data_IF_004117191654
#
_entry.id   IF_004117191654
#
_cell.length_a   1.000
_cell.length_b   1.000
_cell.length_c   1.000
_cell.angle_alpha   90.00
_cell.angle_beta   90.00
_cell.angle_gamma   90.00
#
_symmetry.space_group_name_H-M   'P 1'
#
loop_
_entity.id
_entity.type
_entity.pdbx_description
1 polymer ?
#
# COMPACT_ATOMS: atom_id res chain seq x y z
N UNK A 1 -18.97 -6.06 -17.33
CA UNK A 1 -17.71 -6.18 -16.46
C UNK A 1 -17.79 -5.53 -15.48
N UNK A 2 -17.83 -6.26 -14.08
CA UNK A 2 -17.42 -5.92 -12.51
C UNK A 2 -16.50 -6.67 -11.89
N UNK A 3 -15.48 -6.22 -10.86
CA UNK A 3 -14.76 -6.91 -9.93
C UNK A 3 -15.59 -7.15 -8.77
N UNK A 4 -15.91 -8.52 -8.67
CA UNK A 4 -16.57 -8.67 -7.13
C UNK A 4 -15.71 -9.70 -6.16
N UNK A 5 -16.28 -9.58 -5.15
CA UNK A 5 -15.55 -10.20 -3.98
C UNK A 5 -16.15 -11.33 -3.85
N UNK A 6 -15.97 -12.65 -3.55
CA UNK A 6 -16.49 -13.58 -3.80
C UNK A 6 -16.07 -14.28 -2.11
N UNK A 7 -17.17 -14.96 -1.21
CA UNK A 7 -16.78 -14.71 0.13
C UNK A 7 -17.24 -16.27 0.11
N UNK A 8 -15.94 -17.19 0.96
CA UNK A 8 -16.47 -18.58 1.18
C UNK A 8 -16.59 -19.07 2.52
N UNK A 9 -17.25 -20.29 2.92
CA UNK A 9 -17.69 -20.29 4.41
C UNK A 9 -16.64 -20.51 5.28
N UNK A 10 -15.06 -20.52 5.11
CA UNK A 10 -13.95 -20.85 4.93
C UNK A 10 -13.75 -19.53 5.78
N UNK A 11 -14.50 -18.45 5.19
CA UNK A 11 -13.81 -16.73 5.26
C UNK A 11 -12.56 -16.49 4.11
N UNK A 12 -12.14 -17.23 3.45
CA UNK A 12 -11.33 -16.94 2.35
C UNK A 12 -12.34 -15.92 1.32
N UNK A 13 -11.66 -14.99 0.95
CA UNK A 13 -12.04 -13.91 -0.20
C UNK A 13 -10.91 -13.53 -1.58
N UNK A 14 -11.92 -14.36 -2.69
CA UNK A 14 -11.03 -14.26 -3.98
C UNK A 14 -11.91 -13.32 -4.76
N UNK A 15 -11.44 -12.35 -5.49
CA UNK A 15 -11.72 -11.12 -6.33
C UNK A 15 -11.88 -12.00 -7.77
N UNK A 16 -12.93 -12.01 -8.15
CA UNK A 16 -13.55 -12.43 -9.44
C UNK A 16 -13.85 -11.63 -10.56
N UNK A 17 -13.39 -11.58 -11.62
CA UNK A 17 -13.70 -10.62 -12.55
C UNK A 17 -14.77 -11.34 -13.46
N UNK A 18 -15.97 -10.71 -13.29
CA UNK A 18 -17.51 -11.12 -13.85
C UNK A 18 -17.74 -9.98 -15.45
N UNK A 19 -18.41 -11.03 -15.92
CA UNK A 19 -19.35 -10.26 -16.65
C UNK A 19 -20.77 -10.30 -16.23
N UNK A 20 -21.79 -9.11 -17.05
CA UNK A 20 -23.34 -8.67 -16.00
C UNK A 20 -23.98 -10.10 -17.02
N UNK A 21 -24.58 -10.80 -16.75
CA UNK A 21 -25.47 -11.49 -17.44
C UNK A 21 -26.95 -11.46 -17.06
N UNK A 22 -27.58 -12.04 -17.06
CA UNK A 22 -29.48 -12.21 -17.74
C UNK A 22 -30.12 -12.33 -16.09
N UNK A 23 -28.95 -13.49 -15.34
CA UNK A 23 -29.78 -14.32 -14.07
C UNK A 23 -28.48 -13.88 -13.25
N UNK A 24 -27.17 -14.23 -13.56
CA UNK A 24 -26.47 -13.84 -12.45
C UNK A 24 -24.81 -13.84 -13.38
N UNK A 25 -23.92 -12.93 -12.32
CA UNK A 25 -23.26 -12.71 -12.64
C UNK A 25 -22.09 -13.74 -12.99
N UNK A 26 -21.38 -13.93 -14.60
CA UNK A 26 -20.63 -14.83 -14.86
C UNK A 26 -19.16 -15.03 -14.72
N UNK A 27 -17.88 -15.61 -14.30
CA UNK A 27 -16.52 -15.38 -14.40
C UNK A 27 -16.28 -15.22 -15.63
N UNK A 28 -15.29 -14.27 -16.30
CA UNK A 28 -14.37 -14.27 -17.33
C UNK A 28 -13.53 -15.44 -17.48
N UNK A 29 -13.24 -16.01 -18.28
CA UNK A 29 -13.26 -17.43 -18.40
C UNK A 29 -11.44 -17.39 -18.41
N UNK A 30 -10.86 -16.37 -19.38
CA UNK A 30 -9.22 -16.40 -19.06
C UNK A 30 -8.41 -15.90 -18.08
N UNK A 31 -8.91 -15.12 -17.38
CA UNK A 31 -8.69 -14.07 -15.99
C UNK A 31 -8.91 -14.95 -14.70
N UNK A 32 -10.50 -16.12 -14.86
CA UNK A 32 -10.81 -16.73 -13.88
C UNK A 32 -9.46 -18.05 -13.99
N UNK A 33 -9.29 -18.86 -14.92
CA UNK A 33 -8.52 -19.55 -15.31
C UNK A 33 -6.92 -19.50 -14.34
N UNK A 34 -6.47 -18.31 -14.93
CA UNK A 34 -5.28 -16.99 -15.00
C UNK A 34 -5.27 -17.12 -13.17
N UNK A 35 -5.96 -17.10 -12.38
CA UNK A 35 -5.90 -16.34 -10.99
C UNK A 35 -5.83 -17.53 -10.17
N UNK A 36 -7.03 -18.65 -10.36
CA UNK A 36 -6.58 -20.01 -9.96
C UNK A 36 -5.54 -20.60 -10.08
N UNK A 37 -5.04 -20.09 -10.84
CA UNK A 37 -3.57 -21.12 -11.48
C UNK A 37 -2.13 -20.51 -10.54
N UNK A 38 -2.35 -18.88 -10.67
CA UNK A 38 -1.20 -18.28 -10.38
C UNK A 38 -1.26 -17.56 -9.14
N UNK A 39 -1.98 -17.35 -8.20
CA UNK A 39 -2.51 -16.95 -7.52
C UNK A 39 -3.05 -17.69 -6.25
N UNK A 40 -3.35 -19.14 -6.06
CA UNK A 40 -3.72 -19.74 -4.97
C UNK A 40 -3.90 -19.64 -3.90
N UNK A 41 -2.07 -18.75 -3.57
CA UNK A 41 -1.80 -18.57 -2.46
C UNK A 41 -1.73 -16.69 -1.93
N UNK A 42 -1.53 -16.34 -3.31
CA UNK A 42 -1.66 -14.89 -2.49
C UNK A 42 -2.60 -13.87 -2.07
N UNK A 43 -2.46 -12.69 -1.61
CA UNK A 43 -3.15 -12.01 -0.83
C UNK A 43 -4.23 -11.17 -1.73
N UNK A 44 -5.39 -10.93 -1.08
CA UNK A 44 -6.62 -10.71 -1.95
C UNK A 44 -6.34 -9.38 -2.27
N UNK A 45 -5.54 -8.41 -2.02
CA UNK A 45 -5.15 -6.97 -2.95
C UNK A 45 -4.35 -7.49 -4.26
N UNK A 46 -3.13 -7.92 -4.38
CA UNK A 46 -2.39 -8.27 -5.05
C UNK A 46 -3.26 -9.05 -6.50
N UNK A 47 -4.33 -9.91 -5.63
CA UNK A 47 -4.77 -10.26 -6.99
C UNK A 47 -5.80 -9.48 -7.35
N UNK A 48 -6.25 -8.63 -6.64
CA UNK A 48 -7.68 -7.63 -7.08
C UNK A 48 -6.51 -6.78 -7.95
N UNK A 49 -5.75 -6.36 -7.76
CA UNK A 49 -4.84 -5.28 -8.28
C UNK A 49 -4.60 -5.91 -9.65
N UNK A 50 -4.26 -7.12 -10.16
CA UNK A 50 -3.77 -8.09 -11.60
C UNK A 50 -5.18 -7.87 -12.29
N UNK A 51 -6.59 -8.23 -11.20
CA UNK A 51 -7.76 -7.76 -12.11
C UNK A 51 -8.46 -6.97 -12.57
N UNK A 52 -8.20 -5.66 -11.84
CA UNK A 52 -7.85 -4.47 -12.00
C UNK A 52 -7.68 -3.89 -13.50
N UNK A 53 -6.13 -3.90 -13.25
CA UNK A 53 -5.36 -3.85 -14.68
C UNK A 53 -6.53 -4.81 -15.95
N UNK A 54 -6.34 -5.93 -16.09
CA UNK A 54 -6.77 -6.99 -16.81
C UNK A 54 -8.02 -6.53 -16.97
N UNK A 55 -9.34 -5.73 -16.19
CA UNK A 55 -10.32 -5.46 -16.12
C UNK A 55 -10.47 -4.31 -17.27
N UNK A 56 -9.50 -3.29 -16.99
CA UNK A 56 -9.11 -1.86 -17.61
C UNK A 56 -9.02 -2.19 -19.15
N UNK A 57 -7.97 -3.21 -19.34
CA UNK A 57 -7.91 -3.72 -20.60
C UNK A 57 -8.92 -4.43 -21.46
N UNK A 58 -9.27 -5.16 -20.67
CA UNK A 58 -10.88 -5.68 -21.47
C UNK A 58 -11.70 -4.60 -21.75
N UNK A 59 -12.33 -3.43 -20.75
CA UNK A 59 -12.75 -2.74 -21.26
C UNK A 59 -12.53 -1.78 -22.02
N UNK A 60 -11.21 -1.15 -22.40
CA UNK A 60 -10.82 -1.06 -23.56
C UNK A 60 -10.46 -1.64 -24.83
N UNK A 61 -10.66 -3.27 -24.88
CA UNK A 61 -10.78 -3.77 -26.07
C UNK A 61 -12.02 -3.92 -26.73
N UNK A 62 -13.04 -4.10 -25.36
CA UNK A 62 -14.72 -4.19 -25.72
C UNK A 62 -14.88 -3.33 -26.66
N UNK A 63 -14.57 -1.78 -25.97
CA UNK A 63 -14.53 -0.61 -27.30
C UNK A 63 -14.35 -0.37 -28.47
N UNK A 64 -13.21 -1.62 -28.95
CA UNK A 64 -12.56 -1.95 -30.15
C UNK A 64 -12.77 -2.98 -30.93
N UNK A 65 -14.06 -3.28 -30.04
CA UNK A 65 -15.54 -4.72 -30.96
C UNK A 65 -14.14 -6.22 -30.90
N UNK A 66 -13.24 -5.98 -29.89
CA UNK A 66 -12.37 -7.50 -29.66
C UNK A 66 -12.61 -8.16 -28.24
N UNK A 67 -13.13 -9.53 -28.60
CA UNK A 67 -13.21 -10.23 -27.44
C UNK A 67 -11.24 -11.15 -27.29
N UNK A 68 -11.21 -10.81 -25.86
CA UNK A 68 -9.96 -10.79 -25.29
C UNK A 68 -9.84 -12.23 -25.07
N UNK A 69 -10.60 -13.10 -24.84
CA UNK A 69 -10.48 -14.17 -24.35
C UNK A 69 -10.88 -14.94 -25.34
N UNK A 70 -11.75 -14.49 -26.20
CA UNK A 70 -11.80 -15.34 -27.62
C UNK A 70 -10.18 -15.40 -28.87
N UNK A 71 -9.63 -14.05 -28.51
CA UNK A 71 -8.51 -13.81 -29.35
C UNK A 71 -7.28 -15.20 -28.93
N UNK A 72 -7.30 -14.88 -27.49
CA UNK A 72 -6.45 -15.38 -26.49
C UNK A 72 -6.75 -17.22 -26.77
N UNK A 73 -7.99 -17.48 -26.72
CA UNK A 73 -7.93 -18.88 -27.21
C UNK A 73 -7.76 -19.47 -28.46
N UNK A 74 -8.48 -18.82 -29.58
CA UNK A 74 -7.63 -18.86 -31.00
C UNK A 74 -6.14 -18.41 -31.45
N UNK A 75 -5.01 -17.93 -30.12
CA UNK A 75 -3.40 -17.98 -30.13
C UNK A 75 -3.75 -16.07 -30.79
N UNK A 76 -4.20 -15.33 -30.84
CA UNK A 76 -4.34 -14.34 -32.16
C UNK A 76 -3.73 -13.18 -31.66
N UNK A 77 -2.56 -13.09 -31.35
CA UNK A 77 -2.02 -12.37 -30.27
C UNK A 77 -1.71 -11.19 -30.04
N UNK A 78 -1.25 -11.64 -31.98
CA UNK A 78 -0.81 -9.88 -32.76
C UNK A 78 -2.23 -8.58 -33.13
N UNK A 79 -3.42 -9.20 -32.60
CA UNK A 79 -4.72 -8.10 -32.82
C UNK A 79 -4.86 -8.17 -31.14
N UNK A 80 -4.60 -8.56 -30.01
CA UNK A 80 -4.03 -7.73 -28.88
C UNK A 80 -3.26 -7.07 -28.58
N UNK A 81 -2.14 -7.28 -29.20
CA UNK A 81 -0.83 -6.44 -29.28
C UNK A 81 -1.22 -4.97 -29.62
N UNK A 82 -1.99 -4.76 -30.76
CA UNK A 82 -1.89 -3.67 -31.75
C UNK A 82 -2.94 -2.85 -30.93
N UNK A 83 -3.66 -3.35 -29.68
CA UNK A 83 -4.44 -2.27 -28.76
C UNK A 83 -3.47 -1.16 -28.28
N UNK A 84 -2.71 -1.99 -27.71
CA UNK A 84 -1.59 -1.18 -26.83
C UNK A 84 -1.49 0.00 -26.81
N UNK A 85 -0.63 0.44 -28.06
CA UNK A 85 -0.59 1.92 -27.94
C UNK A 85 -1.61 2.72 -27.50
N UNK A 86 -2.93 2.60 -28.29
CA UNK A 86 -4.02 3.49 -27.85
C UNK A 86 -5.07 3.01 -26.65
N UNK A 87 -3.98 1.85 -26.23
CA UNK A 87 -4.57 1.87 -24.03
C UNK A 87 -4.20 2.13 -23.61
N UNK A 88 -2.58 2.62 -23.73
CA UNK A 88 -1.76 3.37 -23.12
C UNK A 88 -1.99 5.26 -22.93
N UNK A 89 -2.64 5.55 -24.58
CA UNK A 89 -2.94 6.88 -24.30
C UNK A 89 -4.45 6.71 -23.65
N UNK A 90 -5.41 5.84 -23.74
CA UNK A 90 -6.72 6.07 -23.29
C UNK A 90 -6.42 5.71 -21.23
N UNK A 91 -5.64 5.12 -20.92
CA UNK A 91 -5.53 4.66 -19.39
C UNK A 91 -4.52 6.29 -18.97
N UNK A 92 -3.68 7.32 -19.86
CA UNK A 92 -3.90 8.60 -19.65
C UNK A 92 -4.54 10.00 -19.33
N UNK A 93 -5.48 9.72 -20.63
CA UNK A 93 -6.65 10.19 -21.21
C UNK A 93 -8.20 10.47 -20.27
N UNK A 94 -7.54 9.95 -18.50
CA UNK A 94 -8.99 9.66 -18.09
C UNK A 94 -9.39 8.71 -18.32
N UNK A 95 -9.18 7.66 -19.42
CA UNK A 95 -9.98 6.67 -20.08
C UNK A 95 -11.26 7.52 -21.09
N UNK A 96 -11.11 8.63 -21.60
CA UNK A 96 -12.06 9.31 -22.62
C UNK A 96 -11.27 9.32 -24.11
N UNK A 97 -10.33 9.41 -24.50
CA UNK A 97 -9.35 9.31 -25.51
C UNK A 97 -9.91 8.19 -26.26
N UNK A 98 -10.70 8.46 -27.26
CA UNK A 98 -10.15 7.35 -28.53
C UNK A 98 -9.18 8.54 -29.41
N UNK A 99 -8.77 7.40 -30.32
CA UNK A 99 -7.56 8.27 -31.36
C UNK A 99 -8.07 9.60 -31.91
N UNK A 100 -6.71 9.92 -31.69
CA UNK A 100 -6.67 11.70 -32.26
C UNK A 100 -7.59 12.12 -33.69
N UNK A 101 -8.16 11.69 -34.30
CA UNK A 101 -9.71 11.79 -34.51
C UNK A 101 -10.90 12.56 -33.72
N UNK A 102 -10.86 13.89 -33.53
CA UNK A 102 -12.13 14.82 -32.80
C UNK A 102 -13.29 14.19 -33.54
N UNK A 103 -14.36 13.31 -32.82
CA UNK A 103 -15.43 13.27 -33.27
C UNK A 103 -16.30 14.78 -32.05
N UNK A 104 -16.49 15.40 -32.48
CA UNK A 104 -16.83 16.51 -31.94
C UNK A 104 -18.49 15.96 -31.91
N UNK A 105 -19.31 16.18 -30.32
CA UNK A 105 -20.73 15.67 -30.04
C UNK A 105 -21.19 14.35 -29.34
N UNK A 106 -20.39 13.75 -28.39
CA UNK A 106 -21.33 12.88 -27.71
C UNK A 106 -20.90 12.98 -26.35
N UNK A 107 -22.60 12.70 -25.74
CA UNK A 107 -22.52 13.01 -24.35
C UNK A 107 -21.09 12.62 -23.21
N UNK A 108 -20.39 13.52 -22.84
CA UNK A 108 -19.11 13.71 -21.40
C UNK A 108 -20.07 12.28 -20.08
N UNK A 109 -19.33 11.42 -20.46
CA UNK A 109 -19.40 10.10 -19.40
C UNK A 109 -18.64 10.81 -18.21
N UNK A 110 -18.91 11.56 -17.20
CA UNK A 110 -17.97 11.89 -15.91
C UNK A 110 -16.52 11.50 -16.25
N UNK A 111 -15.89 12.24 -16.22
CA UNK A 111 -14.17 12.14 -16.39
C UNK A 111 -13.62 11.16 -15.38
N UNK A 112 -12.85 10.08 -15.68
CA UNK A 112 -12.24 9.83 -14.39
C UNK A 112 -10.66 10.30 -14.92
N UNK A 113 -10.41 10.93 -13.64
CA UNK A 113 -9.09 11.29 -12.97
C UNK A 113 -8.07 10.62 -13.78
N UNK A 114 -7.46 11.40 -14.52
CA UNK A 114 -5.75 10.41 -15.21
C UNK A 114 -5.33 9.71 -14.73
N UNK A 115 -5.11 8.52 -14.94
CA UNK A 115 -4.08 7.63 -14.00
C UNK A 115 -2.85 8.33 -13.97
N UNK A 116 -2.06 8.33 -12.40
CA UNK A 116 -0.87 8.42 -12.40
C UNK A 116 0.31 7.60 -13.32
N UNK A 117 0.84 8.42 -13.18
CA UNK A 117 1.95 7.63 -14.20
C UNK A 117 2.65 6.30 -13.65
N UNK A 118 3.42 5.78 -12.37
CA UNK A 118 3.50 4.65 -11.68
C UNK A 118 2.19 3.85 -11.86
N UNK A 119 1.09 4.15 -11.24
CA UNK A 119 0.06 3.26 -11.66
C UNK A 119 -0.21 2.87 -13.10
N UNK A 120 -0.09 3.36 -13.98
CA UNK A 120 -0.17 3.50 -15.46
C UNK A 120 0.89 2.46 -15.76
N UNK A 121 2.04 2.20 -15.68
CA UNK A 121 2.89 1.58 -15.82
C UNK A 121 2.55 0.03 -14.86
N UNK A 122 2.01 -0.07 -13.72
CA UNK A 122 1.77 -0.98 -12.83
C UNK A 122 0.18 -1.66 -13.57
N UNK A 123 -0.06 -1.33 -14.22
CA UNK A 123 -1.18 -1.54 -14.92
C UNK A 123 -0.62 -2.35 -15.97
N UNK A 124 -0.09 -2.30 -16.74
CA UNK A 124 0.97 -2.31 -18.17
C UNK A 124 1.79 -3.50 -17.70
N UNK A 125 2.44 -3.71 -16.53
CA UNK A 125 3.31 -4.44 -15.93
C UNK A 125 2.30 -6.04 -16.07
N UNK A 126 1.12 -5.36 -15.02
CA UNK A 126 0.19 -6.65 -14.33
C UNK A 126 -0.54 -7.42 -15.79
N UNK A 127 -0.60 -6.34 -16.44
CA UNK A 127 -1.38 -7.39 -18.00
C UNK A 127 -0.43 -7.65 -18.92
N UNK A 128 1.32 -7.56 -18.77
CA UNK A 128 2.02 -8.17 -19.60
C UNK A 128 2.57 -9.38 -18.62
N UNK A 129 2.31 -10.00 -17.81
CA UNK A 129 2.53 -10.90 -16.74
C UNK A 129 1.49 -11.67 -17.27
N UNK A 130 -0.24 -11.66 -17.71
CA UNK A 130 -1.39 -12.01 -18.11
C UNK A 130 -0.93 -13.01 -19.37
N UNK A 131 -0.53 -11.87 -20.34
CA UNK A 131 -1.01 -11.86 -21.57
C UNK A 131 0.97 -12.75 -21.95
N UNK A 132 1.58 -13.10 -21.32
CA UNK A 132 2.70 -13.75 -21.47
C UNK A 132 2.84 -15.35 -20.77
N UNK A 133 1.67 -15.37 -19.37
CA UNK A 133 1.11 -16.18 -18.87
C UNK A 133 0.35 -16.96 -19.82
N UNK A 134 -0.38 -16.37 -20.46
CA UNK A 134 -1.68 -16.91 -21.96
C UNK A 134 -0.80 -17.30 -23.05
N UNK A 135 0.29 -16.98 -23.43
CA UNK A 135 0.85 -17.18 -24.75
C UNK A 135 1.59 -18.64 -24.00
N UNK A 136 2.63 -18.66 -22.77
CA UNK A 136 2.93 -19.86 -22.18
C UNK A 136 1.74 -21.22 -22.24
N UNK A 137 0.48 -20.74 -21.74
CA UNK A 137 -0.59 -21.91 -21.56
C UNK A 137 -1.19 -22.43 -22.88
N UNK A 138 -1.57 -21.34 -23.72
CA UNK A 138 -2.35 -21.82 -24.90
C UNK A 138 -1.92 -21.69 -26.09
N UNK A 139 -0.52 -21.27 -26.65
CA UNK A 139 0.05 -21.34 -27.76
C UNK A 139 0.61 -23.02 -27.92
N UNK A 140 0.99 -24.04 -27.23
CA UNK A 140 1.62 -24.65 -27.23
C UNK A 140 0.63 -25.99 -27.33
N UNK A 141 -0.41 -26.05 -26.40
CA UNK A 141 -1.83 -26.43 -26.67
C UNK A 141 -2.54 -26.32 -27.93
N UNK A 142 -2.74 -25.14 -28.34
CA UNK A 142 -3.18 -24.97 -29.66
C UNK A 142 -2.40 -25.61 -30.64
N UNK A 143 -1.33 -25.90 -30.76
CA UNK A 143 -0.35 -26.59 -31.56
C UNK A 143 0.26 -27.94 -31.21
N UNK A 144 -0.33 -28.59 -30.62
CA UNK A 144 -0.34 -29.97 -30.28
C UNK A 144 -1.02 -31.05 -31.93
N UNK A 145 -2.06 -30.27 -32.34
CA UNK A 145 -2.77 -30.29 -33.46
C UNK A 145 -1.98 -30.51 -34.32
N UNK A 146 -0.69 -30.23 -34.68
CA UNK A 146 0.01 -29.87 -35.61
C UNK A 146 2.04 -30.38 -35.97
N UNK A 147 1.87 -31.67 -36.45
CA UNK A 147 3.17 -32.19 -36.52
C UNK A 147 4.03 -32.31 -36.81
N UNK A 148 4.80 -30.84 -36.48
CA UNK A 148 5.96 -30.45 -35.88
C UNK A 148 6.54 -29.24 -35.00
N UNK A 149 6.79 -29.99 -33.93
CA UNK A 149 7.38 -29.73 -32.83
C UNK A 149 7.88 -28.28 -32.60
N UNK A 150 9.08 -28.44 -33.38
CA UNK A 150 10.24 -27.43 -33.96
C UNK A 150 9.53 -26.14 -33.73
N UNK A 151 8.33 -25.97 -34.91
CA UNK A 151 7.79 -24.45 -35.46
C UNK A 151 6.80 -24.39 -34.32
N UNK A 152 6.62 -24.92 -33.28
CA UNK A 152 5.70 -24.53 -31.95
C UNK A 152 6.81 -23.84 -31.08
N UNK A 153 7.91 -24.35 -31.00
CA UNK A 153 8.74 -23.65 -30.04
C UNK A 153 9.52 -22.39 -30.33
N UNK A 154 9.74 -22.00 -31.92
CA UNK A 154 9.89 -21.26 -32.83
C UNK A 154 8.87 -19.72 -32.45
N UNK A 155 7.93 -20.46 -32.72
CA UNK A 155 6.81 -19.35 -33.15
C UNK A 155 6.18 -19.12 -31.55
N UNK A 156 6.27 -19.72 -30.51
CA UNK A 156 5.94 -19.26 -29.35
C UNK A 156 7.40 -18.64 -28.83
N UNK A 157 8.36 -18.47 -28.54
CA UNK A 157 9.47 -17.64 -28.44
C UNK A 157 9.45 -16.63 -29.13
N UNK A 158 9.15 -16.60 -30.60
CA UNK A 158 8.49 -15.36 -30.87
C UNK A 158 7.67 -14.25 -30.35
N UNK A 159 6.47 -14.28 -29.75
CA UNK A 159 5.24 -14.52 -29.56
C UNK A 159 5.57 -13.87 -28.02
N UNK A 160 6.17 -14.66 -27.41
CA UNK A 160 6.94 -14.12 -26.07
C UNK A 160 7.87 -12.98 -25.76
N UNK A 161 8.81 -12.70 -26.87
CA UNK A 161 9.82 -11.70 -27.38
C UNK A 161 9.30 -10.49 -27.27
N UNK A 162 7.99 -10.58 -28.67
CA UNK A 162 7.17 -9.33 -28.82
C UNK A 162 6.47 -9.11 -27.75
N UNK A 163 5.88 -9.71 -27.26
CA UNK A 163 4.99 -9.24 -25.85
C UNK A 163 5.91 -8.67 -24.67
N UNK A 164 7.79 -8.91 -24.67
CA UNK A 164 8.04 -8.57 -23.81
C UNK A 164 8.67 -6.97 -24.23
N UNK A 165 8.87 -7.00 -25.71
CA UNK A 165 9.42 -5.57 -26.38
C UNK A 165 8.43 -4.79 -26.39
N UNK A 166 7.24 -4.87 -26.97
CA UNK A 166 6.23 -4.43 -26.72
C UNK A 166 5.71 -3.10 -25.44
N UNK A 167 5.81 -4.16 -24.07
CA UNK A 167 5.21 -3.74 -23.11
C UNK A 167 6.47 -2.58 -22.34
N UNK A 168 7.70 -3.05 -22.85
CA UNK A 168 9.07 -2.64 -22.11
C UNK A 168 9.31 -0.92 -22.92
N UNK A 169 8.77 -1.27 -24.49
CA UNK A 169 8.83 0.33 -24.67
C UNK A 169 7.39 1.53 -24.14
N UNK A 170 6.80 1.04 -23.71
CA UNK A 170 5.82 1.39 -23.14
C UNK A 170 6.04 2.15 -21.28
N UNK A 171 6.55 1.10 -20.93
CA UNK A 171 7.12 1.46 -19.24
C UNK A 171 8.01 2.75 -19.63
N UNK A 172 7.61 3.71 -18.75
CA UNK A 172 8.39 4.97 -18.80
C UNK A 172 9.31 4.88 -17.22
N UNK A 173 8.65 3.69 -16.32
CA UNK A 173 9.79 3.67 -14.98
C UNK A 173 9.85 4.92 -14.57
N UNK A 174 8.82 6.01 -14.39
CA UNK A 174 9.05 6.83 -14.09
C UNK A 174 9.63 6.64 -12.33
N UNK A 175 10.45 7.11 -11.71
CA UNK A 175 11.29 7.33 -10.87
C UNK A 175 10.33 8.16 -10.09
N UNK A 176 10.37 8.15 -8.61
CA UNK A 176 9.34 8.58 -7.59
C UNK A 176 10.74 9.96 -7.42
N UNK A 177 9.84 11.05 -7.19
CA UNK A 177 11.03 12.08 -6.78
C UNK A 177 11.44 11.75 -5.65
N UNK A 178 12.64 11.55 -5.80
CA UNK A 178 13.81 11.65 -4.69
C UNK A 178 14.10 12.55 -3.99
N UNK A 179 13.43 13.76 -3.94
CA UNK A 179 13.69 15.17 -2.99
C UNK A 179 12.82 15.03 -1.51
N UNK A 180 11.74 14.38 -1.40
CA UNK A 180 10.94 14.42 -0.45
C UNK A 180 11.31 13.12 0.96
N UNK A 181 11.56 12.92 1.79
CA UNK A 181 11.71 12.01 2.90
C UNK A 181 10.06 12.31 2.95
N UNK A 182 9.62 11.18 3.72
CA UNK A 182 8.22 10.86 4.40
C UNK A 182 8.23 10.40 5.63
N UNK A 183 9.12 10.23 6.64
CA UNK A 183 9.19 10.79 7.88
C UNK A 183 8.74 12.23 8.23
N UNK A 184 8.45 12.75 9.27
CA UNK A 184 8.00 13.72 9.85
C UNK A 184 9.55 14.35 10.91
N UNK A 185 9.52 15.72 10.61
CA UNK A 185 10.60 16.46 11.46
C UNK A 185 9.71 16.67 12.61
N UNK A 186 11.09 16.95 13.62
CA UNK A 186 10.65 17.08 14.95
C UNK A 186 9.21 17.91 15.18
N UNK A 187 9.56 19.06 14.01
CA UNK A 187 8.47 20.25 14.54
C UNK A 187 7.02 19.55 14.38
N UNK A 188 7.29 19.18 12.49
CA UNK A 188 5.88 18.86 12.22
C UNK A 188 5.18 17.26 12.97
N UNK A 189 6.30 16.58 13.97
CA UNK A 189 6.16 16.04 15.17
C UNK A 189 5.14 16.82 16.35
N UNK A 190 5.53 17.80 16.86
CA UNK A 190 4.99 18.28 17.74
C UNK A 190 4.06 18.59 17.81
N UNK A 191 3.56 19.65 16.32
CA UNK A 191 2.32 19.41 16.04
C UNK A 191 1.03 19.02 16.23
N UNK A 192 1.69 17.63 15.35
CA UNK A 192 0.68 16.56 15.35
C UNK A 192 0.17 16.00 16.40
N UNK A 193 1.66 15.91 17.76
CA UNK A 193 1.36 15.48 19.15
C UNK A 193 0.04 16.57 20.04
N UNK A 194 1.09 17.76 19.54
CA UNK A 194 -0.27 18.53 20.29
C UNK A 194 -1.75 18.45 19.99
N UNK A 195 -1.93 18.72 18.35
CA UNK A 195 -2.99 18.69 17.67
C UNK A 195 -3.81 17.55 18.51
N UNK A 196 -3.56 16.59 18.31
CA UNK A 196 -4.66 14.89 18.24
C UNK A 196 -4.62 14.76 19.99
N UNK A 197 -4.17 15.37 21.17
CA UNK A 197 -4.11 15.38 22.13
C UNK A 197 -5.56 15.27 22.56
N UNK A 198 -6.50 14.61 23.65
CA UNK A 198 -7.48 14.49 24.08
C UNK A 198 -7.81 16.14 25.30
N UNK A 199 -8.59 16.70 24.69
CA UNK A 199 -8.83 18.11 25.26
C UNK A 199 -8.16 19.53 24.80
N UNK A 200 -7.26 19.14 23.93
CA UNK A 200 -6.40 19.71 23.05
C UNK A 200 -7.64 21.12 22.35
N UNK A 201 -7.20 22.38 22.68
CA UNK A 201 -8.12 23.77 21.64
C UNK A 201 -8.42 23.12 20.33
N UNK A 202 -7.29 23.22 19.61
CA UNK A 202 -7.03 22.75 18.24
C UNK A 202 -7.82 21.58 17.77
N UNK A 203 -8.09 20.69 18.49
CA UNK A 203 -8.28 19.42 18.50
C UNK A 203 -9.40 19.43 17.43
N UNK A 204 -9.54 18.60 16.39
CA UNK A 204 -10.48 18.83 15.17
C UNK A 204 -11.44 17.65 15.35
N UNK A 205 -11.13 16.81 16.11
CA UNK A 205 -12.61 16.01 16.22
C UNK A 205 -13.41 15.98 17.73
N UNK A 206 -14.46 15.19 17.66
CA UNK A 206 -15.56 15.70 18.64
C UNK A 206 -14.66 14.46 20.12
N UNK A 207 -15.01 15.73 21.20
CA UNK A 207 -14.39 14.70 22.66
C UNK A 207 -14.43 13.30 22.35
N UNK A 208 -15.54 12.64 22.58
CA UNK A 208 -15.75 11.37 22.87
C UNK A 208 -14.86 10.20 21.16
N UNK A 209 -14.12 10.59 20.52
CA UNK A 209 -13.05 10.25 19.64
C UNK A 209 -11.61 10.65 19.98
N UNK A 210 -11.31 11.92 20.64
CA UNK A 210 -10.00 11.86 20.68
C UNK A 210 -9.35 10.96 21.17
N UNK A 211 -9.44 10.73 22.44
CA UNK A 211 -8.83 9.25 23.37
C UNK A 211 -8.47 8.14 22.04
N UNK A 212 -9.38 7.54 21.04
CA UNK A 212 -9.15 6.29 20.33
C UNK A 212 -8.39 7.19 19.07
N UNK A 213 -8.95 8.53 18.54
CA UNK A 213 -8.01 8.94 17.81
C UNK A 213 -6.33 9.01 18.04
N UNK A 214 -6.24 9.86 19.25
CA UNK A 214 -4.27 9.47 19.71
C UNK A 214 -4.19 8.20 20.12
N UNK A 215 -4.65 7.37 20.87
CA UNK A 215 -4.03 5.79 20.75
C UNK A 215 -3.53 5.64 19.69
N UNK A 216 -4.55 5.89 18.52
CA UNK A 216 -4.16 5.41 17.00
C UNK A 216 -2.75 5.80 16.54
N UNK A 217 -2.97 7.17 16.73
CA UNK A 217 -1.17 7.89 16.38
C UNK A 217 0.19 7.24 17.19
N UNK A 218 -0.24 7.37 18.49
CA UNK A 218 0.47 6.96 19.35
C UNK A 218 1.17 5.60 19.46
N UNK A 219 0.34 4.39 18.93
CA UNK A 219 0.36 3.15 18.31
C UNK A 219 1.54 3.37 17.35
N UNK A 220 0.90 4.32 16.12
CA UNK A 220 1.75 3.96 14.88
C UNK A 220 2.96 4.63 15.35
N UNK A 221 3.17 5.71 15.88
CA UNK A 221 4.35 6.17 16.27
C UNK A 221 5.33 5.67 17.22
N UNK A 222 4.79 4.84 18.29
CA UNK A 222 5.86 3.63 19.14
C UNK A 222 5.94 2.59 18.25
N UNK A 223 5.47 1.42 17.12
CA UNK A 223 5.36 0.21 17.03
C UNK A 223 5.90 0.85 15.56
N UNK A 224 6.00 1.46 14.57
CA UNK A 224 5.59 1.57 13.52
C UNK A 224 4.88 0.62 13.02
N UNK A 225 3.93 0.31 13.22
CA UNK A 225 3.31 -1.40 12.81
C UNK A 225 2.53 -0.37 11.31
N UNK A 226 1.68 -0.86 10.20
CA UNK A 226 1.20 -0.46 9.09
C UNK A 226 -0.53 -0.26 9.65
N UNK A 227 -1.13 0.38 8.87
CA UNK A 227 -2.02 0.21 9.28
C UNK A 227 -3.45 -0.35 8.77
N UNK A 228 -2.79 -1.82 8.13
CA UNK A 228 -3.67 -3.15 8.46
C UNK A 228 -3.37 -3.42 9.02
N UNK A 229 -2.53 -3.66 10.05
CA UNK A 229 -1.72 -4.30 11.19
C UNK A 229 -3.11 -2.96 13.00
N UNK A 230 -2.57 -1.84 12.71
CA UNK A 230 -3.15 -1.03 13.75
C UNK A 230 -5.14 -1.43 13.32
N UNK A 231 -5.84 -1.86 12.30
CA UNK A 231 -7.35 -1.79 12.32
C UNK A 231 -7.32 -3.30 12.48
N UNK A 232 -6.01 -4.66 12.66
CA UNK A 232 -6.77 -5.97 12.59
C UNK A 232 -6.14 -6.09 14.35
N UNK A 233 -5.86 -5.30 15.17
CA UNK A 233 -5.71 -5.04 16.83
C UNK A 233 -6.97 -5.63 17.41
N UNK A 234 -6.84 -6.79 18.13
CA UNK A 234 -8.12 -7.12 18.67
C UNK A 234 -7.99 -6.68 20.59
N UNK A 235 -9.00 -6.29 21.07
CA UNK A 235 -8.58 -5.74 22.31
C UNK A 235 -7.83 -6.81 23.63
N UNK A 236 -7.06 -7.50 23.07
CA UNK A 236 -6.67 -8.79 23.94
C UNK A 236 -4.93 -8.71 23.61
N UNK A 237 -4.46 -7.76 22.60
CA UNK A 237 -3.15 -7.95 21.64
C UNK A 237 -2.11 -6.85 22.48
N UNK A 238 -2.70 -6.07 23.36
CA UNK A 238 -1.84 -5.07 24.03
C UNK A 238 -1.82 -5.94 25.61
N UNK A 239 -1.10 -6.37 25.81
CA UNK A 239 -0.99 -6.86 27.31
C UNK A 239 0.72 -6.31 28.14
N UNK A 240 0.32 -6.16 29.30
CA UNK A 240 1.81 -6.28 30.20
C UNK A 240 2.61 -7.38 30.48
N UNK A 241 3.62 -7.64 29.91
CA UNK A 241 4.71 -8.49 30.19
C UNK A 241 5.50 -7.75 31.44
N UNK A 242 5.76 -9.16 31.80
CA UNK A 242 7.59 -9.21 33.52
C UNK A 242 8.11 -7.74 33.07
N UNK A 243 8.59 -7.33 31.80
CA UNK A 243 9.68 -6.55 31.57
C UNK A 243 9.03 -4.94 30.94
N UNK A 244 8.12 -4.87 30.19
CA UNK A 244 7.47 -3.87 29.48
C UNK A 244 5.96 -4.36 29.01
N UNK A 245 5.09 -3.59 28.53
CA UNK A 245 3.75 -3.54 27.91
C UNK A 245 4.30 -4.24 26.04
N UNK A 246 3.45 -4.93 25.88
CA UNK A 246 3.80 -4.99 24.56
C UNK A 246 2.14 -5.62 23.97
N UNK A 247 2.36 -5.20 22.29
CA UNK A 247 1.71 -5.39 21.17
C UNK A 247 2.14 -6.86 20.75
N UNK A 248 0.88 -7.41 20.29
CA UNK A 248 1.10 -8.52 19.43
C UNK A 248 0.51 -8.21 18.16
N UNK A 249 0.86 -8.51 16.92
CA UNK A 249 0.85 -7.97 15.43
C UNK A 249 0.33 -9.51 15.43
N UNK A 250 -0.92 -10.18 15.08
CA UNK A 250 -1.12 -11.62 14.63
C UNK A 250 -1.68 -11.83 13.27
N UNK A 251 -1.26 -12.61 12.46
CA UNK A 251 -1.82 -12.65 11.40
C UNK A 251 -2.76 -13.13 11.47
N UNK A 252 -4.69 -12.25 10.74
CA UNK A 252 -5.72 -12.86 10.88
C UNK A 252 -5.98 -12.27 9.36
N UNK A 253 -5.76 -12.58 8.35
CA UNK A 253 -5.90 -12.43 7.42
C UNK A 253 -7.21 -13.41 6.63
N UNK A 254 -8.38 -13.05 6.15
CA UNK A 254 -9.78 -14.10 5.89
C UNK A 254 -10.55 -14.12 7.10
N UNK A 255 -10.39 -13.64 8.21
CA UNK A 255 -11.27 -13.95 9.81
C UNK A 255 -12.34 -13.39 9.17
N UNK A 256 -13.24 -14.91 9.50
CA UNK A 256 -14.69 -14.98 9.12
C UNK A 256 -15.38 -13.98 10.21
N UNK A 257 -15.06 -13.44 11.66
CA UNK A 257 -15.89 -12.85 12.24
C UNK A 257 -15.62 -11.01 11.62
N UNK A 258 -14.37 -10.96 10.65
CA UNK A 258 -14.33 -9.61 10.12
C UNK A 258 -15.82 -8.79 9.35
N UNK A 259 -16.51 -8.09 9.59
CA UNK A 259 -17.98 -7.60 8.83
C UNK A 259 -17.19 -6.52 7.81
N UNK A 260 -15.85 -6.33 7.89
CA UNK A 260 -15.26 -5.17 6.84
C UNK A 260 -15.49 -5.74 5.29
N UNK A 261 -16.28 -5.26 4.44
CA UNK A 261 -16.51 -5.43 3.29
C UNK A 261 -14.82 -5.44 2.37
N UNK A 262 -14.24 -4.58 2.61
CA UNK A 262 -12.58 -3.95 2.67
C UNK A 262 -11.88 -4.59 4.19
N UNK A 263 -11.45 -5.74 4.16
CA UNK A 263 -10.30 -6.04 4.89
C UNK A 263 -9.21 -5.32 4.97
N UNK A 264 -8.56 -4.71 6.20
CA UNK A 264 -7.66 -4.46 6.36
C UNK A 264 -6.58 -5.56 5.75
N UNK A 265 -5.39 -5.79 4.87
CA UNK A 265 -4.86 -6.90 4.73
C UNK A 265 -2.92 -6.61 5.45
N UNK A 266 -2.84 -7.85 5.94
CA UNK A 266 -1.63 -7.62 6.43
C UNK A 266 -0.63 -8.03 5.38
N UNK A 267 0.94 -6.88 5.27
CA UNK A 267 2.09 -7.34 4.62
C UNK A 267 2.92 -7.63 4.83
N UNK A 268 2.95 -7.65 6.39
CA UNK A 268 4.33 -8.26 7.24
C UNK A 268 4.12 -9.81 8.22
N UNK A 269 4.99 -10.39 8.48
CA UNK A 269 4.89 -11.47 9.53
C UNK A 269 4.11 -10.34 10.99
N UNK A 270 3.81 -11.71 11.42
CA UNK A 270 3.15 -11.40 12.70
C UNK A 270 4.71 -11.14 13.63
N UNK A 271 4.49 -10.57 14.66
CA UNK A 271 5.85 -9.79 15.76
C UNK A 271 4.79 -9.30 16.99
N UNK A 272 5.73 -9.06 18.37
CA UNK A 272 5.26 -8.67 19.22
C UNK A 272 6.32 -7.20 19.11
N UNK A 273 6.01 -6.57 20.05
CA UNK A 273 6.82 -4.93 19.50
C UNK A 273 6.16 -4.31 21.04
N UNK A 274 7.64 -3.82 21.76
CA UNK A 274 7.21 -3.36 23.18
C UNK A 274 6.63 -1.76 23.37
N UNK A 275 6.26 -1.37 24.45
CA UNK A 275 5.40 -0.07 23.93
C UNK A 275 5.60 0.26 25.32
N UNK A 276 5.59 1.53 25.57
CA UNK A 276 5.84 2.42 26.89
C UNK A 276 4.56 2.05 27.69
N UNK A 277 5.01 2.21 29.24
CA UNK A 277 4.01 2.23 30.10
C UNK A 277 2.94 3.28 30.15
N UNK A 278 3.38 4.44 29.42
CA UNK A 278 2.21 5.75 29.61
C UNK A 278 1.04 5.16 27.74
N UNK A 279 1.99 4.67 27.22
CA UNK A 279 1.06 3.86 26.00
C UNK A 279 0.03 2.96 26.06
N UNK A 280 0.26 2.24 27.23
CA UNK A 280 -0.15 1.08 27.92
C UNK A 280 -1.19 1.76 28.75
N UNK A 281 -1.53 2.85 29.66
CA UNK A 281 -2.05 3.23 30.34
C UNK A 281 -3.39 4.28 29.85
N UNK A 282 -2.74 4.50 28.28
CA UNK A 282 -3.87 5.45 27.55
C UNK A 282 -4.29 4.26 26.89
N UNK A 283 -3.97 3.61 26.69
CA UNK A 283 -4.81 1.63 26.08
C UNK A 283 -5.87 1.24 27.23
N UNK A 284 -5.77 1.09 28.49
CA UNK A 284 -6.27 0.58 29.70
C UNK A 284 -7.32 1.82 29.79
N UNK A 285 -7.13 3.05 30.02
CA UNK A 285 -7.84 4.06 30.23
C UNK A 285 -9.19 4.10 28.87
N UNK A 286 -8.56 4.15 27.64
CA UNK A 286 -9.47 4.15 26.55
C UNK A 286 -10.30 2.85 26.48
N UNK A 287 -10.02 1.23 26.84
CA UNK A 287 -10.67 -0.13 27.02
C UNK A 287 -11.85 0.10 28.38
N UNK A 288 -11.21 1.15 29.28
CA UNK A 288 -12.05 0.92 30.48
C UNK A 288 -12.96 2.65 30.16
N UNK A 289 -12.81 3.51 29.58
CA UNK A 289 -13.92 4.29 29.63
C UNK A 289 -14.50 4.52 28.30
N UNK A 290 -13.83 5.04 27.48
CA UNK A 290 -14.36 5.53 26.26
C UNK A 290 -14.35 4.81 24.68
N UNK A 291 -14.14 3.20 24.72
CA UNK A 291 -13.96 2.23 24.25
C UNK A 291 -15.89 2.35 23.70
N UNK A 292 -16.54 1.84 24.53
CA UNK A 292 -17.73 1.56 23.98
C UNK A 292 -18.82 2.65 24.03
N UNK A 293 -19.37 2.70 22.99
CA UNK A 293 -20.08 4.27 21.92
C UNK A 293 -21.39 3.46 23.43
N UNK A 294 -21.93 4.71 23.19
CA UNK A 294 -23.73 5.15 23.74
C UNK A 294 -24.55 5.62 22.49
N UNK A 295 -25.91 5.31 22.72
CA UNK A 295 -26.72 5.53 22.02
C UNK A 295 -27.65 5.46 22.50
N UNK A 296 -28.56 6.66 22.48
CA UNK A 296 -30.01 7.17 22.91
C UNK A 296 -29.94 6.89 24.88
N UNK A 297 -28.75 7.16 25.24
CA UNK A 297 -28.76 6.56 26.96
C UNK A 297 -28.00 5.54 27.29
N UNK A 298 -28.08 4.33 26.22
CA UNK A 298 -27.63 3.02 26.63
C UNK A 298 -26.59 2.53 25.76
N UNK A 299 -25.57 1.83 26.43
CA UNK A 299 -24.25 1.49 26.09
C UNK A 299 -24.58 0.44 24.98
N UNK A 300 -23.62 0.62 23.49
CA UNK A 300 -24.05 -0.39 22.66
C UNK A 300 -23.23 -1.64 22.72
N UNK A 301 -23.89 -2.67 22.44
CA UNK A 301 -23.64 -4.21 22.49
C UNK A 301 -22.60 -4.23 21.23
N UNK A 302 -21.64 -4.59 22.15
CA UNK A 302 -19.90 -4.74 20.94
C UNK A 302 -20.10 -6.51 20.67
N UNK A 303 -20.15 -6.23 19.70
CA UNK A 303 -20.35 -7.75 18.80
C UNK A 303 -18.93 -8.10 18.08
N UNK A 304 -18.36 -7.28 18.18
CA UNK A 304 -16.48 -7.51 17.42
C UNK A 304 -15.65 -7.24 18.63
N UNK A 305 -14.33 -8.14 18.49
CA UNK A 305 -13.02 -7.92 19.12
C UNK A 305 -12.40 -7.30 19.25
N UNK A 306 -12.18 -6.05 17.83
CA UNK A 306 -10.98 -5.35 17.67
C UNK A 306 -11.46 -4.32 18.30
N UNK A 307 -10.02 -3.82 18.39
CA UNK A 307 -9.86 -2.52 19.16
C UNK A 307 -10.23 -1.37 18.85
N UNK A 308 -10.10 -0.97 17.64
CA UNK A 308 -10.56 0.08 17.45
C UNK A 308 -12.06 0.38 16.78
N UNK A 309 -13.02 0.70 16.99
CA UNK A 309 -14.19 0.72 16.68
C UNK A 309 -15.22 2.11 16.11
N UNK A 310 -15.93 2.38 15.10
CA UNK A 310 -16.89 3.02 14.96
C UNK A 310 -17.50 3.23 16.37
N UNK A 311 -18.44 4.76 16.15
CA UNK A 311 -19.76 4.96 16.92
C UNK A 311 -20.99 4.14 17.01
N UNK A 312 -21.22 3.09 16.05
CA UNK A 312 -22.10 1.81 15.75
C UNK A 312 -21.13 0.69 16.08
N UNK A 313 -20.09 0.53 17.09
CA UNK A 313 -19.66 -0.30 17.63
C UNK A 313 -19.57 -1.34 16.71
N UNK A 314 -18.58 -1.20 15.20
CA UNK A 314 -18.40 -1.80 14.29
C UNK A 314 -16.81 -1.47 13.73
N UNK A 315 -15.77 -2.64 13.64
CA UNK A 315 -15.11 -2.77 13.32
C UNK A 315 -14.11 -0.85 12.38
N UNK A 316 -12.85 -0.51 13.03
CA UNK A 316 -13.00 0.80 12.11
C UNK A 316 -12.72 0.25 10.76
N UNK A 317 -12.74 0.98 9.52
CA UNK A 317 -12.61 0.52 8.51
C UNK A 317 -10.89 1.40 8.13
N UNK A 318 -10.69 1.06 6.83
CA UNK A 318 -9.46 1.95 6.23
C UNK A 318 -9.73 3.19 6.18
N UNK A 319 -11.24 3.10 5.22
CA UNK A 319 -11.88 4.55 4.67
C UNK A 319 -11.67 5.49 6.42
N UNK A 320 -12.42 4.76 7.39
CA UNK A 320 -12.24 5.79 8.95
C UNK A 320 -11.06 6.22 9.05
N UNK A 321 -9.81 5.53 9.06
CA UNK A 321 -9.00 5.62 9.54
C UNK A 321 -8.19 6.83 8.51
N UNK A 322 -8.20 6.67 7.19
CA UNK A 322 -7.63 7.98 6.15
C UNK A 322 -8.54 8.87 6.86
N UNK A 323 -9.94 8.88 6.51
CA UNK A 323 -10.76 10.20 6.74
C UNK A 323 -9.98 11.66 8.40
N UNK A 324 -9.43 10.45 9.19
CA UNK A 324 -8.84 11.04 10.63
C UNK A 324 -7.66 11.47 10.44
N UNK A 325 -6.88 10.97 9.70
CA UNK A 325 -5.63 11.54 8.80
C UNK A 325 -5.48 12.53 8.40
N UNK A 326 -6.74 12.14 7.16
CA UNK A 326 -7.12 13.39 6.19
C UNK A 326 -7.82 14.53 6.96
N UNK A 327 -8.71 14.68 7.99
CA UNK A 327 -8.94 15.43 8.53
C UNK A 327 -7.94 16.52 9.35
N UNK A 328 -6.75 15.26 10.13
CA UNK A 328 -5.80 16.17 10.92
C UNK A 328 -4.97 16.93 9.93
N UNK A 329 -4.71 16.61 8.54
CA UNK A 329 -3.89 17.33 7.55
C UNK A 329 -4.01 18.21 7.20
N UNK A 330 -5.62 18.33 6.89
CA UNK A 330 -6.21 19.84 6.59
C UNK A 330 -6.29 21.11 8.11
N UNK A 331 -6.55 20.56 9.10
CA UNK A 331 -6.34 21.41 10.26
C UNK A 331 -4.67 22.03 10.57
N UNK A 332 -4.13 21.24 10.10
CA UNK A 332 -2.77 21.32 10.15
C UNK A 332 -2.51 22.35 8.75
N UNK A 333 -2.42 22.30 7.77
CA UNK A 333 -2.85 22.70 6.73
C UNK A 333 -3.48 24.19 6.36
N UNK A 334 -3.96 24.27 6.95
CA UNK A 334 -4.75 25.61 7.58
C UNK A 334 -4.42 26.21 8.10
N UNK A 335 -3.50 26.06 9.81
CA UNK A 335 -3.00 26.82 10.25
C UNK A 335 -1.44 26.91 9.55
N UNK A 336 -0.91 26.18 9.37
CA UNK A 336 0.16 25.89 8.88
C UNK A 336 0.47 25.65 7.85
N UNK A 337 0.60 26.35 6.42
CA UNK A 337 0.25 26.00 4.87
C UNK A 337 1.61 25.30 4.46
N UNK A 338 1.83 24.51 3.82
CA UNK A 338 2.92 23.60 3.13
C UNK A 338 3.62 23.09 4.62
N UNK A 339 3.03 23.17 4.99
CA UNK A 339 4.24 22.10 6.27
C UNK A 339 4.29 20.84 6.10
N UNK A 340 3.43 20.20 5.54
CA UNK A 340 3.07 18.29 5.64
C UNK A 340 2.33 19.21 4.20
N UNK A 341 3.45 18.10 2.88
CA UNK A 341 2.58 18.00 1.71
C UNK A 341 1.76 16.88 1.55
N UNK A 342 1.87 15.62 2.89
CA UNK A 342 0.52 14.94 3.08
C UNK A 342 0.81 14.25 4.18
N UNK A 343 -0.37 14.00 4.90
CA UNK A 343 -0.53 12.35 6.03
C UNK A 343 -1.09 11.34 6.13
N UNK A 344 0.16 10.16 6.19
CA UNK A 344 -0.95 9.09 5.88
C UNK A 344 -0.37 8.38 7.25
N UNK A 345 -1.12 6.98 7.67
CA UNK A 345 -0.35 6.33 8.30
C UNK A 345 1.14 5.57 8.13
N UNK A 346 1.60 5.82 7.17
CA UNK A 346 2.87 5.08 6.42
C UNK A 346 3.86 6.34 6.97
N UNK A 347 3.43 7.59 7.15
CA UNK A 347 4.55 8.55 7.23
C UNK A 347 5.10 8.36 8.61
N UNK A 348 4.07 7.79 9.44
CA UNK A 348 4.34 7.61 10.64
C UNK A 348 5.12 5.76 10.61
N UNK A 349 5.21 5.33 10.09
CA UNK A 349 5.91 4.42 9.80
C UNK A 349 7.49 5.04 9.52
N UNK A 350 7.31 5.21 8.52
CA UNK A 350 8.84 6.19 7.94
C UNK A 350 9.99 6.91 9.66
N UNK A 351 8.48 7.73 10.19
CA UNK A 351 9.13 8.67 11.35
C UNK A 351 9.72 7.39 12.46
N UNK A 352 8.64 6.35 12.57
CA UNK A 352 9.58 5.46 13.62
C UNK A 352 10.94 4.21 13.05
N UNK A 353 10.72 4.42 11.93
CA UNK A 353 12.13 4.02 11.27
C UNK A 353 13.43 4.49 11.45
N UNK A 354 13.13 5.87 10.92
CA UNK A 354 14.19 6.64 11.20
C UNK A 354 14.75 6.62 12.06
N UNK A 355 13.68 7.22 13.53
CA UNK A 355 13.98 7.39 14.67
C UNK A 355 14.85 6.35 15.61
N UNK A 356 14.07 5.21 15.41
CA UNK A 356 14.58 3.75 15.92
C UNK A 356 16.08 3.65 15.55
N UNK A 357 16.48 3.74 14.13
CA UNK A 357 17.54 3.91 13.75
C UNK A 357 18.45 4.63 14.28
N UNK A 358 18.34 5.49 14.03
CA UNK A 358 19.09 7.01 14.87
C UNK A 358 19.14 6.64 16.21
N UNK A 359 18.72 5.86 17.21
CA UNK A 359 18.42 5.65 18.65
C UNK A 359 19.44 4.70 18.90
N UNK A 360 19.64 3.16 17.70
CA UNK A 360 20.20 2.08 17.87
C UNK A 360 21.60 2.65 17.67
N UNK A 361 21.60 3.94 16.31
CA UNK A 361 23.67 4.13 15.99
C UNK A 361 23.78 5.22 16.83
N UNK A 362 23.18 5.75 17.51
CA UNK A 362 23.89 7.05 18.51
C UNK A 362 23.73 7.03 20.04
N UNK A 363 22.52 6.15 20.49
CA UNK A 363 22.72 6.32 21.63
C UNK A 363 22.87 4.57 22.21
N UNK A 364 22.72 3.60 21.57
CA UNK A 364 23.31 1.93 21.74
C UNK A 364 24.18 1.91 21.08
N UNK A 365 24.76 2.65 19.84
CA UNK A 365 26.11 2.57 19.52
C UNK A 365 26.47 1.20 18.59
N UNK A 366 25.41 0.96 18.11
CA UNK A 366 25.54 -0.27 17.62
C UNK A 366 25.50 -0.34 15.73
N UNK A 367 26.94 -1.18 15.47
CA UNK A 367 26.86 -0.86 13.80
C UNK A 367 25.50 -0.86 12.94
N UNK A 368 25.95 -0.49 11.85
CA UNK A 368 24.44 -0.07 10.98
C UNK A 368 24.04 -0.78 10.87
N UNK A 369 24.29 -2.65 10.27
CA UNK A 369 23.98 -4.13 10.13
C UNK A 369 23.23 -4.47 11.25
N UNK A 370 23.36 -4.52 12.17
CA UNK A 370 22.95 -4.76 13.66
C UNK A 370 21.72 -4.03 13.60
N UNK A 371 22.03 -2.89 13.97
CA UNK A 371 21.25 -1.70 13.83
C UNK A 371 19.93 -1.86 12.91
N UNK A 372 20.04 -2.50 11.94
CA UNK A 372 19.59 -2.70 10.48
C UNK A 372 18.49 -3.65 10.74
N UNK A 373 18.74 -5.37 11.11
CA UNK A 373 18.53 -6.12 11.72
C UNK A 373 17.48 -6.61 12.80
N UNK A 374 17.39 -5.42 13.89
CA UNK A 374 16.89 -5.26 14.89
C UNK A 374 15.56 -4.60 14.10
N UNK A 375 15.57 -3.28 13.56
CA UNK A 375 14.88 -2.61 12.67
C UNK A 375 14.06 -3.46 12.03
N UNK A 376 14.99 -4.88 11.13
CA UNK A 376 13.63 -5.75 10.17
C UNK A 376 12.45 -6.22 11.80
N UNK A 377 13.36 -6.82 12.44
CA UNK A 377 12.32 -7.38 13.24
C UNK A 377 11.40 -6.60 14.04
N UNK A 378 11.84 -5.77 14.59
CA UNK A 378 10.37 -4.93 15.27
C UNK A 378 9.45 -4.23 14.05
N UNK A 379 9.77 -4.13 12.53
CA UNK A 379 9.14 -3.76 11.48
C UNK A 379 8.16 -5.33 10.72
N UNK A 380 8.72 -6.33 11.34
CA UNK A 380 8.59 -7.11 10.53
C UNK A 380 9.02 -7.58 9.08
N UNK A 381 9.60 -6.81 8.72
CA UNK A 381 10.61 -7.34 7.33
C UNK A 381 11.16 -8.69 7.42
N UNK A 382 10.92 -8.86 5.84
CA UNK A 382 12.02 -10.31 5.87
C UNK A 382 13.48 -10.13 6.25
N UNK A 383 14.04 -10.82 6.69
CA UNK A 383 15.74 -11.16 7.02
C UNK A 383 16.51 -10.10 6.00
N UNK A 384 16.54 -10.11 4.74
CA UNK A 384 17.33 -9.90 3.35
C UNK A 384 16.26 -8.59 2.70
N UNK A 385 15.41 -7.82 3.48
CA UNK A 385 14.78 -6.81 3.13
C UNK A 385 15.30 -5.71 3.23
N UNK A 386 15.26 -5.22 1.62
CA UNK A 386 16.06 -3.88 1.82
C UNK A 386 15.00 -2.39 2.23
N UNK A 387 14.38 -2.84 2.96
CA UNK A 387 13.30 -1.75 3.33
C UNK A 387 13.70 -0.82 4.44
N UNK A 388 14.73 -1.66 5.64
CA UNK A 388 15.18 -0.58 6.57
C UNK A 388 15.92 0.85 5.92
N UNK A 389 16.35 0.26 4.63
CA UNK A 389 17.46 1.58 4.11
C UNK A 389 16.38 2.60 3.69
N UNK A 390 14.97 2.26 2.94
CA UNK A 390 13.91 3.12 2.38
C UNK A 390 13.16 3.80 3.18
N UNK A 391 12.88 3.52 4.22
CA UNK A 391 12.35 3.67 5.84
C UNK A 391 12.95 4.88 6.67
N UNK A 392 14.30 4.70 6.95
CA UNK A 392 15.11 5.37 7.66
C UNK A 392 15.80 6.30 6.42
N UNK A 393 15.42 6.51 5.64
CA UNK A 393 16.54 7.57 4.42
C UNK A 393 16.93 8.44 5.00
N UNK A 394 16.28 9.04 5.38
CA UNK A 394 16.17 10.69 5.64
C UNK A 394 17.56 10.50 6.97
N UNK A 395 17.44 9.98 7.95
CA UNK A 395 18.33 9.59 8.69
C UNK A 395 19.82 8.98 8.48
N UNK A 396 19.70 8.06 7.47
CA UNK A 396 20.69 7.54 6.76
C UNK A 396 21.57 9.25 5.81
N UNK A 397 20.65 10.13 5.35
CA UNK A 397 21.18 10.90 4.05
C UNK A 397 21.54 11.90 4.85
N UNK A 398 21.10 12.00 6.35
CA UNK A 398 21.16 13.47 7.47
C UNK A 398 22.26 13.17 8.33
N UNK A 399 22.70 11.67 8.24
CA UNK A 399 23.88 11.35 9.00
C UNK A 399 25.22 11.39 8.41
N UNK A 400 25.07 10.92 6.71
CA UNK A 400 26.07 10.94 5.70
C UNK A 400 26.12 12.56 5.59
N UNK A 401 25.72 13.41 5.45
CA UNK A 401 25.88 15.05 5.20
C UNK A 401 26.25 15.25 6.31
N UNK A 402 25.95 15.10 8.11
CA UNK A 402 26.68 15.37 9.05
C UNK A 402 28.60 14.66 8.91
N UNK A 403 28.07 13.46 8.59
CA UNK A 403 29.90 13.44 8.47
C UNK A 403 30.85 14.04 7.70
N UNK A 404 30.42 14.11 6.27
CA UNK A 404 31.04 14.98 5.52
C UNK A 404 31.11 16.52 5.90
N UNK A 405 30.51 17.27 6.24
CA UNK A 405 30.06 18.68 7.20
C UNK A 405 31.59 18.60 8.27
N UNK A 406 31.65 17.34 9.12
CA UNK A 406 32.44 17.53 9.82
C UNK A 406 34.20 16.89 9.46
N UNK A 407 33.99 16.06 8.33
CA UNK A 407 35.29 15.91 7.66
C UNK A 407 35.45 17.03 6.67
N UNK A 408 35.25 17.95 6.28
CA UNK A 408 34.99 19.25 5.62
C UNK A 408 35.80 20.09 6.54
N UNK A 409 34.86 20.36 7.82
CA UNK A 409 35.30 21.39 8.76
C UNK A 409 36.58 20.77 9.22
N UNK A 410 36.83 19.76 9.61
CA UNK A 410 38.35 19.09 9.81
C UNK A 410 39.49 19.61 9.29
N UNK A 411 39.23 19.59 7.56
CA UNK A 411 39.79 19.93 6.45
C UNK A 411 40.53 21.23 6.62
N UNK A 412 39.67 22.56 7.35
CA UNK A 412 39.68 23.82 7.66
C UNK A 412 40.65 24.17 8.64
N UNK A 413 40.12 23.39 9.91
CA UNK A 413 40.89 23.16 11.31
C UNK A 413 42.31 23.31 10.76
N UNK A 414 42.89 22.33 10.01
CA UNK A 414 44.46 21.82 9.78
C UNK A 414 45.38 23.09 9.10
N UNK A 415 44.26 23.91 8.24
CA UNK A 415 44.99 25.00 7.39
C UNK A 415 45.04 26.12 8.26
N UNK A 416 44.21 26.31 9.04
CA UNK A 416 44.21 27.59 9.98
C UNK A 416 45.48 27.31 11.61
N UNK A 417 45.97 26.08 11.43
CA UNK A 417 46.59 25.60 12.39
C UNK A 417 48.25 25.54 11.50
N UNK A 418 48.63 25.99 10.45
CA UNK A 418 49.50 26.02 9.87
C UNK A 418 49.90 27.33 9.22
N UNK A 419 48.87 28.74 9.28
CA UNK A 419 48.99 29.72 9.72
C UNK A 419 49.42 30.17 11.27
N UNK A 420 49.69 29.28 11.63
CA UNK A 420 49.75 30.19 12.94
C UNK A 420 51.40 29.74 13.73
N UNK A 421 52.11 29.33 13.21
CA UNK A 421 53.46 29.29 13.18
C UNK A 421 54.22 29.98 12.22
N UNK A 422 54.24 31.23 12.75
CA UNK A 422 54.94 32.62 11.71
C UNK A 422 55.39 33.57 12.78
N UNK A 423 56.31 33.19 13.99
CA UNK A 423 57.15 33.96 14.29
C UNK A 423 57.98 34.64 13.58
#
# INVERSE_FOLDING_TARGET
MKLVQCHFSSGQRVPVLVQDGSAAPLPKLVPFIYVQLRFKHRAYNTVAAHLRAIQAFYTYAKSRELDIDEAILACHFETILALLDGYTLWLQSGRQADNLVARIGTTAMASLPPIDPHTRDQYLRQLKQYLSWSVTRYIPRARQNSTTQANIEVAFADVADVIERRFESHITNVRPDRARYRSLTDPQLQIIRTLIRPGAVGNPFPKRLQLRNWLMIELLLETGMRRGELLKLYTTDINKGSQHAYVSINDRENDPGDPRAEEPALKTHGRTVGISTQLYEVYEHYIQSERRPWRDGKPIKLLYRYLFISDRGRPLSIRALSNVLERLFLTIELAHPGLLPTLSAHDFRHTFADRFLAYLVEQRRYDLDRATDELRRVCGWAETSAMPRRYASRYLAESANRHNAQRASAAWDRLDGLGGRRD
#
